data_IF_933566474832
#
_entry.id   IF_933566474832
#
_cell.length_a   1.000
_cell.length_b   1.000
_cell.length_c   1.000
_cell.angle_alpha   90.00
_cell.angle_beta   90.00
_cell.angle_gamma   90.00
#
_symmetry.space_group_name_H-M   'P 1'
#
loop_
_entity.id
_entity.type
_entity.pdbx_description
1 polymer ?
#
# COMPACT_ATOMS: atom_id res chain seq x y z
N UNK A 1 6.88 -0.27 49.06
CA UNK A 1 6.25 0.86 48.21
C UNK A 1 7.64 0.74 47.02
N UNK A 2 7.37 0.32 45.86
CA UNK A 2 7.99 0.32 44.69
C UNK A 2 7.80 2.02 44.15
N UNK A 3 9.10 2.12 43.88
CA UNK A 3 9.02 4.18 43.68
C UNK A 3 9.67 3.91 42.18
N UNK A 4 10.32 3.45 41.11
CA UNK A 4 10.41 3.10 40.04
C UNK A 4 10.74 1.56 39.79
N UNK A 5 10.44 1.44 38.52
CA UNK A 5 11.09 -0.24 37.87
C UNK A 5 11.75 0.14 36.52
N UNK A 6 12.85 -0.15 36.40
CA UNK A 6 13.46 0.01 35.11
C UNK A 6 13.76 -1.23 34.36
N UNK A 7 13.28 -1.61 33.30
CA UNK A 7 13.29 -2.23 32.34
C UNK A 7 14.10 -1.67 31.27
N UNK A 8 14.65 -3.51 31.02
CA UNK A 8 15.59 -3.14 29.22
C UNK A 8 14.63 -2.46 28.47
N UNK A 9 15.04 -2.33 27.37
CA UNK A 9 14.26 -1.98 25.88
C UNK A 9 14.66 -3.26 25.49
N UNK A 10 12.71 -3.49 25.00
CA UNK A 10 12.58 -4.62 23.84
C UNK A 10 12.88 -4.51 22.12
N UNK A 11 13.41 -3.16 21.89
CA UNK A 11 13.11 -2.44 20.55
C UNK A 11 12.21 -2.90 19.44
N UNK A 12 11.14 -2.42 20.21
CA UNK A 12 9.88 -3.16 19.52
C UNK A 12 8.77 -2.26 18.23
N UNK A 13 10.19 -0.94 18.36
CA UNK A 13 9.92 0.16 16.91
C UNK A 13 11.54 0.58 16.52
N UNK A 14 12.01 0.34 15.41
CA UNK A 14 13.09 0.11 14.76
C UNK A 14 13.22 1.08 13.88
N UNK A 15 14.01 1.89 13.08
CA UNK A 15 14.09 2.91 11.96
C UNK A 15 15.31 2.85 11.36
N UNK A 16 15.81 1.85 10.26
CA UNK A 16 17.25 2.10 9.68
C UNK A 16 18.01 1.50 10.81
N UNK A 17 17.82 0.47 11.44
CA UNK A 17 19.01 -0.28 12.87
C UNK A 17 18.73 0.32 13.47
N UNK A 18 18.19 1.73 14.08
CA UNK A 18 18.03 2.62 15.48
C UNK A 18 16.65 2.42 16.17
N UNK A 19 16.42 1.99 17.27
CA UNK A 19 15.68 1.82 18.16
C UNK A 19 14.81 3.36 18.32
N UNK A 20 13.76 3.27 18.02
CA UNK A 20 12.65 4.73 18.64
C UNK A 20 12.65 5.12 19.38
N UNK A 21 12.62 3.95 20.33
CA UNK A 21 11.88 3.95 21.94
C UNK A 21 12.94 4.36 22.89
N UNK A 22 14.37 3.87 21.99
CA UNK A 22 15.47 4.48 23.49
C UNK A 22 16.71 5.34 22.64
N UNK A 23 16.48 5.81 21.32
CA UNK A 23 17.56 5.94 20.35
C UNK A 23 18.68 5.32 20.31
N UNK A 24 18.56 4.16 20.85
CA UNK A 24 20.04 3.12 20.52
C UNK A 24 20.08 2.66 19.13
N UNK A 25 21.70 2.49 18.71
CA UNK A 25 21.99 2.14 17.69
C UNK A 25 22.07 0.40 17.83
N UNK A 26 21.80 -0.01 17.38
CA UNK A 26 21.55 -1.78 17.09
C UNK A 26 22.24 -2.70 16.24
N UNK A 27 23.24 -1.93 15.81
CA UNK A 27 24.11 -2.11 14.64
C UNK A 27 25.82 -2.92 15.91
N UNK A 28 26.45 -3.73 14.81
CA UNK A 28 27.69 -4.23 15.72
C UNK A 28 28.89 -3.16 15.96
N UNK A 29 29.60 -2.90 17.34
CA UNK A 29 30.82 -1.98 16.93
C UNK A 29 31.72 -1.65 15.74
N UNK A 30 31.16 -2.65 14.56
CA UNK A 30 31.98 -2.77 13.01
C UNK A 30 31.09 -2.25 12.06
N UNK A 31 30.20 -0.86 12.77
CA UNK A 31 29.24 -0.67 11.85
C UNK A 31 28.25 -0.88 10.04
N UNK A 32 28.57 -2.67 10.08
CA UNK A 32 28.24 -2.58 8.65
C UNK A 32 27.10 -2.85 8.73
N UNK A 33 25.76 -2.17 7.79
CA UNK A 33 24.65 -2.35 7.82
C UNK A 33 23.96 -3.71 7.65
N UNK A 34 22.73 -4.09 8.63
CA UNK A 34 22.58 -5.61 8.56
C UNK A 34 23.10 -6.34 9.05
N UNK A 35 24.06 -6.47 9.99
CA UNK A 35 24.65 -6.99 11.21
C UNK A 35 24.38 -6.37 12.44
N UNK A 36 22.78 -6.90 13.09
CA UNK A 36 22.74 -6.28 14.44
C UNK A 36 23.54 -7.20 15.03
N UNK A 37 23.75 -6.41 16.62
CA UNK A 37 24.33 -7.16 17.55
C UNK A 37 23.38 -7.52 18.67
N UNK A 38 22.38 -6.67 18.59
CA UNK A 38 21.17 -6.31 19.64
C UNK A 38 20.17 -7.43 19.10
N UNK A 39 19.59 -8.28 20.12
CA UNK A 39 18.43 -8.91 19.97
C UNK A 39 17.08 -7.99 19.61
N UNK A 40 16.55 -7.79 18.52
CA UNK A 40 15.25 -6.69 18.73
C UNK A 40 13.79 -7.43 18.31
N UNK A 41 12.86 -7.06 18.88
CA UNK A 41 11.55 -7.66 18.74
C UNK A 41 10.74 -7.43 17.68
N UNK A 42 11.30 -5.96 16.63
CA UNK A 42 10.87 -5.57 15.44
C UNK A 42 10.65 -6.09 14.60
N UNK A 43 10.25 -6.97 13.57
CA UNK A 43 9.98 -8.13 12.53
C UNK A 43 8.92 -7.22 11.22
N UNK A 44 7.76 -6.41 11.65
CA UNK A 44 6.73 -6.04 11.15
C UNK A 44 6.93 -4.86 10.24
N UNK A 45 7.02 -4.70 8.92
CA UNK A 45 7.02 -3.44 8.19
C UNK A 45 5.04 -2.99 8.12
N UNK A 46 4.88 -2.22 9.04
CA UNK A 46 3.47 -1.50 9.32
C UNK A 46 3.41 -0.21 7.71
N UNK A 47 3.68 0.36 7.33
CA UNK A 47 3.86 1.54 6.83
C UNK A 47 4.80 1.32 4.96
N UNK A 48 3.87 1.17 4.84
CA UNK A 48 4.28 1.25 2.81
C UNK A 48 5.14 1.94 2.28
N UNK A 49 4.99 3.59 2.65
CA UNK A 49 6.16 4.40 2.43
C UNK A 49 7.25 4.45 3.58
N UNK A 50 7.54 3.73 4.39
CA UNK A 50 8.62 3.73 5.08
C UNK A 50 8.96 2.03 5.26
N UNK A 51 9.36 1.51 4.57
CA UNK A 51 9.99 0.16 4.61
C UNK A 51 10.38 -0.70 5.53
N UNK A 52 11.72 0.35 6.15
CA UNK A 52 12.38 1.05 7.00
C UNK A 52 11.63 0.76 8.68
N UNK A 53 10.98 1.35 8.77
CA UNK A 53 9.90 1.27 9.73
C UNK A 53 9.58 -0.16 10.20
N UNK A 54 10.00 -0.48 11.13
CA UNK A 54 9.73 -2.23 11.67
C UNK A 54 9.62 -1.98 12.94
N UNK A 55 8.17 -2.84 13.28
CA UNK A 55 7.44 -2.89 14.71
C UNK A 55 7.64 -4.36 15.09
N UNK A 56 7.76 -4.10 16.26
CA UNK A 56 7.38 -5.97 17.09
C UNK A 56 5.49 -6.64 16.11
N UNK A 57 5.82 -7.72 16.43
CA UNK A 57 4.21 -8.34 16.28
C UNK A 57 3.71 -8.45 17.23
N UNK A 58 3.78 -7.67 18.47
CA UNK A 58 3.12 -7.34 19.54
C UNK A 58 2.23 -5.97 19.40
N UNK A 59 3.19 -5.29 19.06
CA UNK A 59 2.43 -3.71 18.61
C UNK A 59 2.36 -3.67 17.26
N UNK A 60 2.43 -4.37 16.31
CA UNK A 60 1.75 -4.64 14.66
C UNK A 60 0.54 -4.67 15.64
N UNK A 61 0.00 -5.89 15.77
CA UNK A 61 -1.38 -6.42 16.23
C UNK A 61 -2.38 -5.11 17.39
N UNK A 62 -1.20 -4.90 17.98
CA UNK A 62 -2.01 -3.56 18.87
C UNK A 62 -2.60 -2.69 17.73
N UNK A 63 -2.25 -1.94 16.92
CA UNK A 63 -2.19 -1.13 15.95
C UNK A 63 -3.19 -1.57 14.92
N UNK A 64 -3.46 -2.80 14.81
CA UNK A 64 -4.18 -3.03 14.07
C UNK A 64 -5.54 -3.64 14.09
N UNK A 65 -5.57 -3.66 15.48
CA UNK A 65 -6.52 -4.15 16.67
C UNK A 65 -7.12 -2.64 16.54
N UNK A 66 -6.55 -1.46 17.03
CA UNK A 66 -7.30 -0.08 16.83
C UNK A 66 -7.52 -0.05 15.34
N UNK A 67 -7.37 -0.38 14.44
CA UNK A 67 -7.54 0.39 12.90
C UNK A 67 -8.72 -0.64 12.78
N UNK A 68 -8.61 -1.68 13.13
CA UNK A 68 -10.31 -2.34 13.62
C UNK A 68 -11.37 -1.91 13.75
N UNK A 69 -11.19 -1.10 15.19
CA UNK A 69 -12.51 -0.48 16.14
C UNK A 69 -12.41 0.91 15.21
N UNK A 70 -11.45 1.56 14.78
CA UNK A 70 -11.81 2.91 13.91
C UNK A 70 -12.85 2.64 13.09
N UNK A 71 -12.49 1.29 11.78
CA UNK A 71 -13.32 1.06 10.87
C UNK A 71 -14.57 0.77 11.08
N UNK A 72 -14.58 -0.12 11.90
CA UNK A 72 -15.96 -0.47 12.77
C UNK A 72 -17.13 0.47 13.22
N UNK A 73 -16.25 1.10 13.87
CA UNK A 73 -16.95 2.50 14.58
C UNK A 73 -17.48 3.49 13.48
N UNK A 74 -16.41 3.70 12.30
CA UNK A 74 -17.14 4.40 11.00
C UNK A 74 -17.90 3.43 10.22
N UNK A 75 -18.00 2.20 10.22
CA UNK A 75 -19.05 1.46 9.63
C UNK A 75 -18.53 0.78 8.16
N UNK A 76 -17.02 0.95 8.05
CA UNK A 76 -16.19 1.15 7.20
C UNK A 76 -15.69 -0.67 7.14
N UNK A 77 -15.37 -0.98 5.62
CA UNK A 77 -14.36 -2.05 5.52
C UNK A 77 -13.11 -1.62 4.82
N UNK A 78 -11.85 -2.50 4.17
CA UNK A 78 -11.28 -2.15 3.37
C UNK A 78 -11.13 -2.35 1.72
N UNK A 79 -11.05 -1.55 1.33
CA UNK A 79 -10.72 -1.71 -0.18
C UNK A 79 -9.31 -1.50 -0.89
N UNK A 80 -9.05 -2.99 -1.17
CA UNK A 80 -7.81 -2.79 -1.87
C UNK A 80 -8.26 -2.71 -3.35
N UNK A 81 -7.38 -2.05 -3.98
CA UNK A 81 -7.77 -1.15 -5.64
C UNK A 81 -6.50 -0.71 -6.57
N UNK A 82 -6.62 -2.12 -7.36
CA UNK A 82 -5.66 -2.06 -8.78
C UNK A 82 -5.87 -1.22 -9.29
N UNK A 83 -4.80 -0.94 -10.14
CA UNK A 83 -4.77 0.38 -11.32
C UNK A 83 -5.00 0.14 -12.97
N UNK A 84 -4.22 -1.18 -13.62
CA UNK A 84 -3.89 -1.01 -14.49
C UNK A 84 -5.17 -2.21 -15.25
N UNK A 85 -5.77 -1.82 -16.15
CA UNK A 85 -7.38 -3.02 -16.40
C UNK A 85 -8.12 -2.90 -15.44
N UNK A 86 -8.32 -1.74 -14.33
CA UNK A 86 -8.72 -2.09 -13.25
C UNK A 86 -9.55 -0.63 -13.03
N UNK A 87 -8.61 0.69 -13.35
CA UNK A 87 -9.26 2.29 -13.04
C UNK A 87 -8.97 3.05 -13.89
N UNK A 88 -7.54 2.14 -14.72
CA UNK A 88 -7.04 2.87 -15.91
C UNK A 88 -7.04 2.32 -16.84
N UNK A 89 -6.58 2.64 -17.77
CA UNK A 89 -6.01 1.69 -19.05
C UNK A 89 -4.46 2.92 -19.47
N UNK A 90 -3.28 2.06 -19.29
CA UNK A 90 -2.44 3.17 -19.55
C UNK A 90 -1.20 2.42 -21.05
N UNK A 91 -0.65 3.61 -21.73
CA UNK A 91 0.51 2.43 -22.64
C UNK A 91 1.36 3.63 -22.66
N UNK A 92 2.76 2.94 -23.38
CA UNK A 92 4.10 3.40 -23.35
C UNK A 92 4.15 3.81 -25.34
N UNK A 93 3.29 2.99 -25.64
CA UNK A 93 3.29 3.49 -26.90
C UNK A 93 3.42 4.99 -27.79
N UNK A 94 3.91 5.07 -28.70
CA UNK A 94 3.38 6.26 -29.22
C UNK A 94 1.72 6.35 -30.26
N UNK A 95 0.84 7.01 -29.38
CA UNK A 95 -0.46 7.58 -29.13
C UNK A 95 -0.61 9.11 -29.95
N UNK A 96 -1.27 9.14 -31.32
CA UNK A 96 -1.59 10.18 -31.49
C UNK A 96 -2.59 11.02 -31.17
N UNK A 97 -2.90 11.53 -29.82
CA UNK A 97 -3.73 12.49 -29.25
C UNK A 97 -4.50 13.20 -30.11
N UNK A 98 -5.81 12.60 -30.90
CA UNK A 98 -6.74 13.72 -31.50
C UNK A 98 -7.10 15.00 -30.48
N UNK A 99 -7.46 15.72 -31.39
CA UNK A 99 -8.58 16.69 -30.01
C UNK A 99 -9.30 16.16 -29.46
N UNK A 100 -10.14 16.47 -28.81
CA UNK A 100 -11.46 16.12 -27.85
C UNK A 100 -11.18 14.94 -27.22
N UNK A 101 -9.73 14.16 -27.13
CA UNK A 101 -9.94 12.83 -26.16
C UNK A 101 -9.54 13.01 -24.85
N UNK A 102 -10.14 12.19 -24.31
CA UNK A 102 -10.23 12.10 -22.68
C UNK A 102 -8.72 11.35 -22.20
N UNK A 103 -7.95 11.30 -23.08
CA UNK A 103 -6.41 10.73 -22.57
C UNK A 103 -5.37 11.58 -22.33
N UNK A 104 -4.88 11.25 -20.84
CA UNK A 104 -3.88 12.41 -20.34
C UNK A 104 -2.52 11.77 -20.55
N UNK A 105 -1.57 12.70 -21.44
CA UNK A 105 -0.23 12.71 -21.69
C UNK A 105 0.61 13.11 -20.73
N UNK A 106 1.32 12.01 -20.21
CA UNK A 106 2.80 12.43 -19.20
C UNK A 106 4.25 11.95 -19.72
N UNK A 107 4.93 12.30 -18.96
CA UNK A 107 6.39 11.80 -19.09
C UNK A 107 6.94 11.84 -17.71
N UNK A 108 7.49 10.21 -17.56
CA UNK A 108 8.56 9.58 -16.67
C UNK A 108 9.73 9.47 -16.72
N UNK A 109 10.61 9.65 -16.06
CA UNK A 109 11.56 8.97 -16.69
C UNK A 109 12.58 9.57 -17.88
N UNK A 110 11.76 10.54 -18.36
CA UNK A 110 12.02 10.39 -20.29
C UNK A 110 10.64 9.50 -21.06
N UNK A 111 9.92 9.02 -20.58
CA UNK A 111 9.22 8.08 -21.36
C UNK A 111 7.68 8.78 -21.52
N UNK A 112 7.42 8.78 -22.46
CA UNK A 112 5.93 9.16 -22.56
C UNK A 112 4.68 8.01 -22.52
N UNK A 113 4.00 8.61 -21.61
CA UNK A 113 2.53 7.87 -21.40
C UNK A 113 1.72 8.12 -21.70
N UNK A 114 0.36 7.35 -21.88
CA UNK A 114 -0.79 7.57 -22.22
C UNK A 114 -1.85 6.93 -21.51
N UNK A 115 -2.72 7.75 -20.79
CA UNK A 115 -3.52 6.95 -19.63
C UNK A 115 -4.93 7.39 -19.82
N UNK A 116 -6.00 6.48 -20.20
CA UNK A 116 -7.54 6.65 -20.32
C UNK A 116 -7.77 6.19 -18.62
N UNK A 117 -8.90 7.20 -18.33
CA UNK A 117 -9.44 6.92 -16.72
C UNK A 117 -10.59 5.92 -17.18
N UNK A 118 -10.91 4.97 -16.51
CA UNK A 118 -12.16 4.19 -16.93
C UNK A 118 -13.38 5.01 -16.86
N UNK A 119 -14.13 5.12 -17.82
CA UNK A 119 -15.61 5.70 -17.79
C UNK A 119 -16.20 5.31 -15.82
N UNK A 120 -16.55 6.70 -14.86
CA UNK A 120 -16.97 6.48 -14.12
C UNK A 120 -16.21 6.10 -12.87
N UNK A 121 -14.47 5.92 -12.94
CA UNK A 121 -14.00 5.54 -11.75
C UNK A 121 -13.89 6.53 -10.91
N UNK A 122 -13.49 7.81 -10.84
CA UNK A 122 -13.87 9.12 -9.92
C UNK A 122 -15.53 9.50 -9.15
N UNK A 123 -16.19 8.71 -9.94
CA UNK A 123 -17.39 8.31 -9.16
C UNK A 123 -17.73 7.34 -8.30
N UNK A 124 -16.99 6.29 -8.70
CA UNK A 124 -16.96 4.85 -7.92
C UNK A 124 -16.19 5.21 -6.98
N UNK A 125 -14.96 5.86 -7.19
CA UNK A 125 -14.17 6.05 -5.90
C UNK A 125 -14.79 7.06 -4.88
N UNK A 126 -15.65 7.64 -5.14
CA UNK A 126 -16.53 8.80 -4.54
C UNK A 126 -17.76 8.46 -3.68
N UNK A 127 -17.86 7.31 -4.06
CA UNK A 127 -19.28 6.61 -3.94
C UNK A 127 -18.23 5.14 -2.75
N UNK A 128 -17.31 4.48 -3.33
CA UNK A 128 -16.39 3.80 -2.17
C UNK A 128 -16.16 4.53 -1.08
N UNK A 129 -15.76 5.65 -1.01
CA UNK A 129 -15.08 6.44 0.36
C UNK A 129 -16.10 6.39 1.39
N UNK A 130 -17.45 6.43 1.01
CA UNK A 130 -18.03 6.36 2.12
C UNK A 130 -18.43 4.87 3.10
N UNK A 131 -17.94 3.92 2.59
CA UNK A 131 -17.84 2.52 2.91
C UNK A 131 -16.74 1.79 3.39
N UNK A 132 -16.23 2.30 2.42
CA UNK A 132 -14.75 1.83 2.36
C UNK A 132 -13.18 2.13 2.92
N UNK A 133 -12.54 2.29 3.74
CA UNK A 133 -11.21 2.66 3.34
C UNK A 133 -10.35 2.42 2.26
N UNK A 134 -9.76 2.84 1.04
CA UNK A 134 -9.46 2.62 0.17
C UNK A 134 -7.74 2.36 0.48
N UNK A 135 -7.50 2.01 -0.25
CA UNK A 135 -5.37 1.34 -0.64
C UNK A 135 -5.10 1.21 -2.38
N UNK A 136 -4.46 1.84 -2.55
CA UNK A 136 -3.65 1.02 -4.22
C UNK A 136 -3.24 0.04 -4.14
N UNK A 137 -3.02 -0.81 -4.46
CA UNK A 137 -2.14 -1.91 -4.89
C UNK A 137 -2.00 -2.18 -6.22
N UNK A 138 -0.63 -1.93 -6.90
CA UNK A 138 -0.34 -1.77 -8.17
C UNK A 138 1.12 -2.70 -8.48
N UNK A 139 1.12 -3.26 -9.68
CA UNK A 139 2.82 -3.73 -10.50
C UNK A 139 2.94 -2.38 -10.95
N UNK A 140 2.67 -1.43 -10.85
CA UNK A 140 3.05 0.01 -11.68
C UNK A 140 4.48 -0.16 -10.99
N UNK A 141 5.59 1.10 -11.55
CA UNK A 141 6.30 1.60 -10.34
C UNK A 141 6.03 2.71 -9.45
N UNK A 142 7.15 2.94 -8.38
CA UNK A 142 6.26 4.14 -7.15
C UNK A 142 5.79 5.32 -8.18
N UNK A 143 6.80 5.51 -9.00
CA UNK A 143 6.62 7.00 -9.49
C UNK A 143 5.32 6.93 -10.40
N UNK A 144 4.73 6.32 -11.09
CA UNK A 144 4.20 5.83 -11.92
C UNK A 144 2.34 5.45 -10.96
N UNK A 145 2.81 4.72 -10.03
CA UNK A 145 1.61 4.92 -9.19
C UNK A 145 0.76 5.71 -8.99
N UNK A 146 1.96 6.77 -7.99
CA UNK A 146 1.86 8.20 -7.29
C UNK A 146 1.40 8.80 -8.70
N UNK A 147 1.53 9.23 -9.50
CA UNK A 147 1.14 10.15 -10.84
C UNK A 147 -0.01 9.72 -10.75
N UNK A 148 -0.62 8.63 -11.27
CA UNK A 148 -2.30 7.94 -11.35
C UNK A 148 -2.75 8.20 -10.04
N UNK A 149 -2.21 7.77 -8.91
CA UNK A 149 -3.32 8.31 -8.15
C UNK A 149 -3.20 10.15 -7.89
N UNK A 150 -2.84 11.09 -8.02
CA UNK A 150 -2.75 12.20 -8.36
C UNK A 150 -3.64 12.76 -9.41
N UNK A 151 -3.96 11.63 -10.52
CA UNK A 151 -4.93 12.31 -11.50
C UNK A 151 -6.16 11.66 -10.68
N UNK A 152 -6.14 10.14 -9.83
CA UNK A 152 -7.61 10.07 -9.67
C UNK A 152 -8.15 10.23 -8.72
N UNK A 153 -6.77 11.14 -7.11
CA UNK A 153 -7.37 11.52 -6.14
C UNK A 153 -6.25 12.93 -6.13
N UNK A 154 -6.70 13.84 -6.26
CA UNK A 154 -5.52 15.07 -6.99
C UNK A 154 -5.79 15.62 -5.50
N UNK A 155 -7.01 15.62 -4.89
CA UNK A 155 -7.05 16.14 -3.07
C UNK A 155 -6.28 15.15 -2.09
N UNK A 156 -6.25 13.99 -1.94
CA UNK A 156 -5.54 13.16 -1.38
C UNK A 156 -6.87 12.52 -0.30
N UNK A 157 -8.17 12.94 -0.60
CA UNK A 157 -9.00 12.16 0.28
C UNK A 157 -9.28 10.83 0.24
N UNK A 158 -9.15 10.03 -0.95
CA UNK A 158 -9.67 9.11 -1.04
C UNK A 158 -8.11 7.96 -0.50
N UNK A 159 -7.30 8.17 -1.12
CA UNK A 159 -6.14 7.06 -0.99
C UNK A 159 -5.12 7.45 0.46
N UNK A 160 -4.73 9.05 0.45
CA UNK A 160 -3.57 9.81 0.83
C UNK A 160 -2.19 9.14 1.19
N UNK A 161 -1.95 8.46 1.74
CA UNK A 161 -0.22 7.60 1.60
C UNK A 161 -0.99 5.84 1.59
N UNK A 162 -1.72 5.82 1.34
CA UNK A 162 -2.24 4.33 1.15
C UNK A 162 -2.10 3.56 -0.06
N UNK A 163 -0.58 3.49 -0.38
CA UNK A 163 -0.43 3.56 -1.63
C UNK A 163 0.62 2.43 -1.76
N UNK A 164 0.42 1.36 -2.43
CA UNK A 164 1.93 0.01 -2.58
C UNK A 164 2.04 -0.05 -3.98
N UNK A 165 3.19 0.07 -4.32
CA UNK A 165 3.57 0.08 -5.68
C UNK A 165 4.45 -1.05 -5.78
N UNK A 166 4.87 -1.65 -6.89
CA UNK A 166 6.11 -2.79 -7.25
C UNK A 166 7.17 -2.56 -6.45
N UNK A 167 7.64 -1.65 -6.04
CA UNK A 167 9.06 -1.15 -5.17
C UNK A 167 8.48 -1.89 -3.45
N UNK A 168 7.20 -1.29 -3.30
CA UNK A 168 7.22 -1.94 -1.45
C UNK A 168 6.18 -2.88 -2.16
N UNK A 169 6.01 -3.73 -2.90
CA UNK A 169 5.67 -5.29 -2.47
C UNK A 169 6.73 -6.52 -2.46
N UNK A 170 6.44 -7.49 -1.17
CA UNK A 170 7.55 -8.17 -1.11
C UNK A 170 7.52 -9.49 -2.02
N UNK A 171 6.39 -9.87 -2.67
CA UNK A 171 6.42 -10.63 -3.45
C UNK A 171 5.46 -9.82 -5.21
N UNK A 172 6.91 -9.86 -5.99
CA UNK A 172 6.23 -9.99 -7.39
C UNK A 172 5.37 -10.78 -8.20
N UNK A 173 5.18 -11.56 -7.61
CA UNK A 173 4.27 -13.00 -8.39
C UNK A 173 3.01 -12.67 -7.81
N UNK A 174 2.61 -12.66 -6.12
CA UNK A 174 1.41 -12.73 -5.42
C UNK A 174 1.16 -11.31 -4.29
N UNK A 175 0.40 -10.71 -4.54
CA UNK A 175 -0.22 -9.66 -3.91
C UNK A 175 -0.70 -9.64 -1.92
N UNK A 176 -0.93 -10.93 -2.30
CA UNK A 176 -1.69 -11.60 -0.90
C UNK A 176 -0.05 -11.72 -0.11
N UNK A 177 1.17 -11.84 -0.34
CA UNK A 177 2.12 -11.66 0.48
C UNK A 177 2.14 -10.33 1.80
N UNK A 178 2.00 -9.53 1.00
CA UNK A 178 1.61 -7.83 1.52
C UNK A 178 0.48 -8.04 3.02
N UNK A 179 -0.51 -8.56 2.52
CA UNK A 179 -1.85 -8.72 3.46
C UNK A 179 -1.52 -9.04 4.90
N UNK A 180 -0.85 -9.91 5.48
CA UNK A 180 -0.45 -10.33 6.85
C UNK A 180 0.56 -9.14 7.14
N UNK A 181 1.06 -8.54 6.49
CA UNK A 181 1.93 -6.91 7.01
C UNK A 181 1.17 -5.91 7.09
N UNK A 182 -0.06 -5.86 5.99
CA UNK A 182 -0.62 -4.62 6.04
C UNK A 182 -1.60 -4.58 7.26
N UNK A 183 -2.52 -6.05 7.30
CA UNK A 183 -3.42 -6.24 8.31
C UNK A 183 -3.38 -7.65 9.17
N UNK A 184 -2.64 -7.10 10.02
CA UNK A 184 -1.90 -7.92 11.00
C UNK A 184 -2.83 -8.92 11.51
N UNK A 185 -4.13 -8.51 12.28
CA UNK A 185 -5.35 -8.87 12.59
C UNK A 185 -5.89 -9.78 11.74
N UNK A 186 -5.96 -9.99 10.70
CA UNK A 186 -6.43 -10.80 9.56
C UNK A 186 -7.58 -10.14 8.49
N UNK A 187 -8.06 -10.77 7.66
CA UNK A 187 -8.36 -10.50 6.25
C UNK A 187 -9.89 -10.17 6.18
N UNK A 188 -10.08 -10.51 7.48
CA UNK A 188 -12.05 -10.57 7.09
C UNK A 188 -12.81 -9.10 6.56
N UNK A 189 -12.21 -7.88 6.75
CA UNK A 189 -12.68 -6.53 6.63
C UNK A 189 -12.41 -6.32 5.03
N UNK A 190 -11.54 -7.12 4.45
CA UNK A 190 -11.25 -6.66 3.53
C UNK A 190 -11.26 -7.29 1.74
N UNK A 191 -12.05 -5.70 1.05
CA UNK A 191 -12.51 -6.61 -0.05
C UNK A 191 -11.68 -5.99 -1.46
N UNK A 192 -11.20 -6.89 -2.37
CA UNK A 192 -10.01 -6.78 -3.45
C UNK A 192 -10.60 -6.42 -4.69
N UNK A 193 -10.41 -5.55 -5.37
CA UNK A 193 -10.87 -4.91 -7.16
C UNK A 193 -9.73 -5.57 -7.93
N UNK A 194 -10.06 -6.17 -8.70
CA UNK A 194 -8.35 -6.47 -9.78
C UNK A 194 -8.74 -7.29 -10.65
N UNK A 195 -8.43 -6.88 -12.17
CA UNK A 195 -8.78 -7.81 -13.31
C UNK A 195 -8.07 -8.67 -13.36
N UNK A 196 -7.03 -9.29 -12.42
CA UNK A 196 -6.12 -10.94 -12.40
C UNK A 196 -6.60 -11.16 -11.07
N UNK A 197 -7.20 -12.49 -11.47
CA UNK A 197 -7.40 -13.36 -9.73
C UNK A 197 -6.25 -13.96 -9.68
N UNK A 198 -5.43 -14.60 -10.50
CA UNK A 198 -4.12 -15.73 -10.23
C UNK A 198 -2.79 -14.34 -9.02
N UNK A 199 -2.77 -12.99 -9.63
CA UNK A 199 -1.97 -12.61 -8.42
C UNK A 199 -2.69 -12.48 -6.78
N UNK A 200 -3.66 -12.89 -6.95
CA UNK A 200 -4.08 -12.85 -5.86
C UNK A 200 -5.08 -14.03 -5.01
N UNK A 201 -4.07 -14.97 -6.24
CA UNK A 201 -4.37 -16.83 -5.85
C UNK A 201 -5.77 -16.81 -5.59
N UNK A 202 -6.36 -16.46 -6.46
CA UNK A 202 -8.42 -16.63 -6.74
C UNK A 202 -8.67 -16.34 -5.16
N UNK A 203 -8.63 -15.85 -4.17
CA UNK A 203 -9.17 -15.01 -3.00
C UNK A 203 -10.88 -15.14 -3.19
N UNK A 204 -11.26 -15.78 -2.63
CA UNK A 204 -12.88 -15.34 -2.46
C UNK A 204 -13.42 -13.88 -1.94
N UNK A 205 -12.69 -13.37 -1.32
CA UNK A 205 -12.84 -11.91 -1.18
C UNK A 205 -12.31 -10.75 -2.47
N UNK A 206 -11.65 -11.28 -3.38
CA UNK A 206 -11.80 -11.14 -5.15
C UNK A 206 -12.53 -10.68 -5.62
N UNK A 207 -13.41 -9.17 -5.77
CA UNK A 207 -14.64 -9.16 -6.91
C UNK A 207 -13.82 -8.90 -8.36
N UNK A 208 -13.42 -10.13 -9.10
CA UNK A 208 -12.34 -9.71 -10.20
C UNK A 208 -13.12 -8.78 -11.39
N UNK A 209 -12.76 -7.70 -12.04
CA UNK A 209 -13.43 -6.95 -12.69
C UNK A 209 -12.89 -7.18 -13.99
N UNK A 210 -14.07 -6.85 -15.00
CA UNK A 210 -13.86 -7.40 -16.35
C UNK A 210 -12.72 -6.36 -17.10
N UNK A 211 -11.65 -6.84 -18.01
CA UNK A 211 -11.28 -5.96 -18.70
C UNK A 211 -11.96 -5.23 -19.70
N UNK A 212 -12.07 -3.96 -20.13
CA UNK A 212 -12.83 -3.31 -20.69
C UNK A 212 -12.02 -3.00 -22.37
N UNK A 213 -12.13 -4.09 -23.56
CA UNK A 213 -11.53 -4.43 -24.75
C UNK A 213 -11.56 -2.99 -25.25
N UNK A 214 -12.34 -1.73 -24.75
CA UNK A 214 -12.54 -0.76 -25.82
C UNK A 214 -11.55 0.47 -25.01
N UNK A 215 -10.34 0.24 -25.19
CA UNK A 215 -9.93 1.45 -24.16
C UNK A 215 -8.27 1.38 -24.95
N UNK A 216 -7.58 2.27 -25.25
CA UNK A 216 -6.43 2.69 -26.12
C UNK A 216 -5.76 1.99 -27.13
#
# INVERSE_FOLDING_TARGET
MIVASLRACSHAIVIKDMCASCGKDLRGKTGTSGNLAEASTANVSMIHHVPELIVSDELARKIGNRDRELLLKARKLVLLVDLDQTLIHTTNHTFKVEKDTDVLHYKLKGTDFYTKIRPYAREFLRRMAALYEMHIISYGERQYAHRIAEFLDPDKIYFGHRILSRDELFCAMYKTRNMQALFPCGDHMIVMIDDRPDVWQYSDALIQVIENLETL
#
